data_IF_778762343978
#
_entry.id   IF_778762343978
#
_cell.length_a   1.000
_cell.length_b   1.000
_cell.length_c   1.000
_cell.angle_alpha   90.00
_cell.angle_beta   90.00
_cell.angle_gamma   90.00
#
_symmetry.space_group_name_H-M   'P 1'
#
loop_
_entity.id
_entity.type
_entity.pdbx_description
1 polymer ?
#
# COMPACT_ATOMS: atom_id res chain seq x y z
N UNK A 1 -6.88 9.20 -20.85
CA UNK A 1 -6.92 8.99 -20.03
C UNK A 1 -7.54 8.87 -19.24
N UNK A 2 -7.90 8.08 -18.18
CA UNK A 2 -8.66 8.47 -18.12
C UNK A 2 -8.18 8.27 -16.12
N UNK A 3 -8.39 9.54 -16.56
CA UNK A 3 -8.21 9.14 -14.32
C UNK A 3 -8.84 8.01 -13.49
N UNK A 4 -10.13 7.87 -14.06
CA UNK A 4 -10.80 6.96 -13.37
C UNK A 4 -10.24 5.81 -12.99
N UNK A 5 -9.57 5.43 -13.13
CA UNK A 5 -8.51 4.01 -13.25
C UNK A 5 -7.38 4.39 -11.76
N UNK A 6 -7.51 5.84 -11.39
CA UNK A 6 -6.30 6.09 -10.98
C UNK A 6 -6.86 5.52 -9.00
N UNK A 7 -5.59 5.12 -8.29
CA UNK A 7 -5.87 4.16 -7.28
C UNK A 7 -5.72 5.62 -6.00
N UNK A 8 -4.18 6.31 -6.41
CA UNK A 8 -3.75 7.30 -5.47
C UNK A 8 -4.38 8.44 -5.35
N UNK A 9 -4.44 9.20 -4.62
CA UNK A 9 -4.68 10.65 -4.11
C UNK A 9 -4.54 11.63 -5.31
N UNK A 10 -4.69 12.83 -5.78
CA UNK A 10 -4.83 13.19 -6.70
C UNK A 10 -5.07 15.24 -6.68
N UNK A 11 -4.60 16.18 -7.06
CA UNK A 11 -5.89 16.98 -7.12
C UNK A 11 -6.86 16.55 -8.50
N UNK A 12 -6.66 15.82 -9.28
CA UNK A 12 -8.04 14.70 -9.93
C UNK A 12 -8.75 13.73 -9.22
N UNK A 13 -7.67 13.32 -8.12
CA UNK A 13 -8.71 12.40 -7.22
C UNK A 13 -8.24 12.85 -5.95
N UNK A 14 -9.26 13.41 -5.15
CA UNK A 14 -9.00 14.11 -3.84
C UNK A 14 -9.05 12.89 -3.04
N UNK A 15 -10.46 11.93 -3.55
CA UNK A 15 -10.67 11.09 -2.61
C UNK A 15 -9.98 9.52 -2.91
N UNK A 16 -8.76 9.97 -3.15
CA UNK A 16 -7.71 8.34 -3.48
C UNK A 16 -7.26 8.33 -2.76
N UNK A 17 -6.77 6.44 -2.75
CA UNK A 17 -6.15 6.54 -1.61
C UNK A 17 -4.41 6.91 -1.23
N UNK A 18 -3.85 7.24 -0.08
CA UNK A 18 -2.49 7.71 0.22
C UNK A 18 -2.11 5.97 -0.22
N UNK A 19 -0.38 6.12 -0.68
CA UNK A 19 0.65 5.18 -0.91
C UNK A 19 0.31 3.99 0.34
N UNK A 20 0.75 4.53 1.48
CA UNK A 20 0.32 4.26 2.44
C UNK A 20 -0.72 2.95 3.03
N UNK A 21 -1.86 3.49 2.87
CA UNK A 21 -3.34 3.44 2.92
C UNK A 21 -3.53 2.38 2.39
N UNK A 22 -3.07 2.48 0.98
CA UNK A 22 -3.44 1.23 -0.28
C UNK A 22 -3.04 0.24 0.62
N UNK A 23 -1.51 0.69 0.71
CA UNK A 23 -0.39 -1.08 0.83
C UNK A 23 -1.29 -1.52 2.03
N UNK A 24 -1.40 -0.88 2.67
CA UNK A 24 -2.02 -1.18 4.19
C UNK A 24 -3.19 -2.13 3.76
N UNK A 25 -3.92 -1.90 3.44
CA UNK A 25 -5.43 -2.45 3.12
C UNK A 25 -5.22 -4.10 1.90
N UNK A 26 -3.86 -3.78 0.77
CA UNK A 26 -3.51 -5.18 0.35
C UNK A 26 -2.82 -5.63 1.59
N UNK A 27 -2.48 -5.40 2.74
CA UNK A 27 -1.98 -6.80 3.42
C UNK A 27 -2.70 -6.98 4.25
N UNK A 28 -3.47 -6.18 4.83
CA UNK A 28 -4.61 -6.92 5.58
C UNK A 28 -5.47 -8.11 4.71
N UNK A 29 -5.97 -7.79 3.29
CA UNK A 29 -6.31 -8.75 2.66
C UNK A 29 -5.55 -10.09 2.80
N UNK A 30 -4.14 -9.79 2.54
CA UNK A 30 -3.12 -10.63 2.22
C UNK A 30 -3.39 -11.77 3.58
N UNK A 31 -3.23 -10.73 4.96
CA UNK A 31 -3.28 -11.54 5.95
C UNK A 31 -4.39 -12.49 6.01
N UNK A 32 -6.17 -12.44 5.86
CA UNK A 32 -7.33 -13.00 5.43
C UNK A 32 -6.63 -14.31 4.73
N UNK A 33 -5.86 -14.09 3.45
CA UNK A 33 -5.75 -15.42 2.69
C UNK A 33 -4.63 -16.12 3.09
N UNK A 34 -3.99 -15.63 3.94
CA UNK A 34 -3.29 -17.13 4.62
C UNK A 34 -3.68 -17.81 6.09
N UNK A 35 -4.73 -16.88 6.60
CA UNK A 35 -5.43 -17.62 7.63
C UNK A 35 -6.33 -18.97 6.62
N UNK A 36 -6.85 -18.59 5.29
CA UNK A 36 -7.45 -19.63 4.89
C UNK A 36 -6.84 -21.00 4.60
N UNK A 37 -5.19 -20.64 4.17
CA UNK A 37 -4.52 -21.73 3.76
C UNK A 37 -3.62 -22.21 4.79
N UNK A 38 -3.76 -22.12 5.86
CA UNK A 38 -2.47 -21.72 6.68
C UNK A 38 -3.00 -23.19 7.37
N UNK A 39 -3.66 -24.38 7.56
CA UNK A 39 -3.89 -25.58 7.73
C UNK A 39 -3.51 -26.58 6.52
N UNK A 40 -3.94 -26.04 5.34
CA UNK A 40 -3.77 -26.51 4.14
C UNK A 40 -2.36 -27.07 3.98
N UNK A 41 -2.14 -28.47 4.19
CA UNK A 41 -0.82 -29.21 4.22
C UNK A 41 -0.15 -29.45 2.80
N UNK A 42 -1.06 -29.13 1.72
CA UNK A 42 -0.72 -29.55 0.46
C UNK A 42 0.03 -28.71 -0.06
N UNK A 43 1.64 -29.40 -0.73
CA UNK A 43 2.83 -28.55 -0.97
C UNK A 43 2.48 -27.65 -1.96
N UNK A 44 1.48 -27.22 -2.71
CA UNK A 44 1.47 -26.04 -3.39
C UNK A 44 0.76 -24.92 -2.51
N UNK A 45 -0.06 -25.26 -1.62
CA UNK A 45 -0.85 -24.72 -0.85
C UNK A 45 0.15 -23.93 0.22
N UNK A 46 1.23 -24.82 0.54
CA UNK A 46 2.52 -24.45 1.63
C UNK A 46 3.41 -23.51 0.36
N UNK A 47 3.45 -23.85 -0.27
CA UNK A 47 4.15 -22.69 -1.01
C UNK A 47 3.83 -21.23 -1.41
N UNK A 48 2.16 -21.92 -1.47
CA UNK A 48 1.84 -20.05 -1.63
C UNK A 48 2.05 -19.22 -0.49
N UNK A 49 1.63 -20.17 0.53
CA UNK A 49 1.85 -19.59 1.80
C UNK A 49 2.76 -18.48 2.16
N UNK A 50 3.92 -19.95 1.74
CA UNK A 50 5.37 -18.87 2.30
C UNK A 50 5.52 -17.53 1.33
N UNK A 51 5.45 -17.91 -0.19
CA UNK A 51 5.25 -16.98 -1.01
C UNK A 51 4.41 -15.62 -0.35
N UNK A 52 3.01 -15.75 -0.11
CA UNK A 52 2.49 -14.84 0.80
C UNK A 52 3.74 -13.79 2.33
N UNK A 53 3.81 -14.69 2.61
CA UNK A 53 4.66 -14.47 3.75
C UNK A 53 5.81 -13.56 3.37
N UNK A 54 6.52 -14.04 2.87
CA UNK A 54 7.48 -12.78 1.80
C UNK A 54 6.77 -11.96 1.63
N UNK A 55 5.64 -11.67 1.27
CA UNK A 55 5.19 -10.60 0.32
C UNK A 55 4.68 -9.48 1.32
N UNK A 56 4.13 -10.05 2.57
CA UNK A 56 4.17 -9.44 3.65
C UNK A 56 5.21 -8.90 4.53
N UNK A 57 5.92 -8.99 4.45
CA UNK A 57 7.57 -8.53 4.72
C UNK A 57 7.87 -7.64 4.21
N UNK A 58 7.52 -7.73 2.61
CA UNK A 58 8.31 -6.45 1.73
C UNK A 58 7.03 -5.47 1.94
N UNK A 59 5.86 -5.64 1.51
CA UNK A 59 5.34 -4.76 2.06
C UNK A 59 5.19 -4.15 2.93
N UNK A 60 5.56 -4.68 4.23
CA UNK A 60 6.05 -4.02 5.61
C UNK A 60 7.06 -2.91 4.83
N UNK A 61 7.92 -3.15 4.31
CA UNK A 61 8.92 -2.09 3.95
C UNK A 61 8.29 -0.97 2.99
N UNK A 62 7.39 -1.32 1.99
CA UNK A 62 7.17 -0.28 1.22
C UNK A 62 6.43 0.70 1.86
N UNK A 63 5.71 0.35 2.79
CA UNK A 63 4.59 1.24 3.70
C UNK A 63 5.75 2.34 4.52
N UNK A 64 6.67 1.50 5.07
CA UNK A 64 7.12 2.33 5.69
C UNK A 64 8.42 3.48 5.24
N UNK A 65 8.45 2.84 3.56
CA UNK A 65 9.26 4.07 2.70
C UNK A 65 8.11 5.61 2.51
N UNK A 66 6.69 4.47 2.34
CA UNK A 66 5.60 5.80 1.55
C UNK A 66 5.01 6.71 3.17
N UNK A 67 5.19 5.74 4.48
CA UNK A 67 5.07 6.65 5.49
C UNK A 67 6.13 7.92 5.86
N UNK A 68 7.52 7.53 5.29
CA UNK A 68 8.31 8.70 5.00
C UNK A 68 8.15 9.76 4.40
N UNK A 69 8.00 8.92 3.37
CA UNK A 69 7.48 10.04 2.06
C UNK A 69 6.77 11.22 2.00
N UNK A 70 5.35 10.65 2.85
CA UNK A 70 4.42 11.08 3.48
C UNK A 70 4.94 12.50 4.58
N UNK A 71 6.00 11.89 5.51
CA UNK A 71 6.30 12.83 6.48
C UNK A 71 7.53 13.80 5.61
N UNK A 72 8.04 13.90 4.67
CA UNK A 72 9.33 14.36 3.66
C UNK A 72 7.89 15.49 3.25
N UNK A 73 7.10 15.43 2.34
CA UNK A 73 6.05 15.93 1.43
C UNK A 73 5.33 16.90 2.53
N UNK A 74 4.74 16.76 4.06
CA UNK A 74 4.57 17.50 4.68
C UNK A 74 4.92 18.23 5.31
N UNK A 75 6.61 17.87 5.42
CA UNK A 75 7.36 19.41 5.69
C UNK A 75 7.17 20.40 4.84
N UNK A 76 7.52 20.27 3.13
CA UNK A 76 7.59 20.84 2.19
C UNK A 76 6.45 21.53 1.52
N UNK A 77 5.21 20.77 1.78
CA UNK A 77 3.80 21.29 1.53
C UNK A 77 3.39 22.23 2.33
N UNK A 78 4.39 22.53 3.28
CA UNK A 78 3.46 23.19 4.24
C UNK A 78 4.39 25.04 3.65
N UNK A 79 4.49 24.75 3.37
CA UNK A 79 5.81 25.88 2.55
C UNK A 79 4.80 25.95 0.83
N UNK A 80 4.13 25.39 0.08
CA UNK A 80 3.83 25.58 -1.17
C UNK A 80 2.33 26.01 -0.96
N UNK A 81 1.45 24.48 -0.53
CA UNK A 81 -0.10 25.00 -0.55
C UNK A 81 -0.72 24.04 0.10
N UNK A 82 0.13 22.71 1.26
CA UNK A 82 -0.69 22.28 1.96
C UNK A 82 -0.60 20.54 0.86
N UNK A 83 -0.32 20.58 -0.12
CA UNK A 83 -0.86 19.34 -0.58
C UNK A 83 0.63 18.24 -0.48
N UNK A 84 0.85 17.88 0.08
CA UNK A 84 1.91 17.03 0.55
C UNK A 84 1.73 15.24 0.44
N UNK A 85 1.19 15.01 -0.85
CA UNK A 85 0.75 13.46 -1.21
C UNK A 85 1.45 13.21 -1.98
N UNK A 86 1.58 12.03 -1.66
CA UNK A 86 2.31 10.81 -2.78
C UNK A 86 1.79 10.75 -3.89
N UNK A 87 2.02 10.99 -5.45
CA UNK A 87 1.20 10.56 -6.26
C UNK A 87 0.72 11.80 -6.67
N UNK A 88 0.81 12.82 -6.14
CA UNK A 88 0.85 14.24 -6.55
C UNK A 88 1.36 14.66 -7.76
N UNK A 89 1.41 15.08 -9.00
CA UNK A 89 2.58 15.35 -9.72
C UNK A 89 3.27 17.04 -9.01
#
# INVERSE_FOLDING_TARGET
MDEKTTFLVTTENPKGWTIEALLTEVQNDMVKRCTKIIDDQRPEARAVLNNNIDILAILNQCIAKAQESTRILNRLGRHVDGRPRIGVP
#
